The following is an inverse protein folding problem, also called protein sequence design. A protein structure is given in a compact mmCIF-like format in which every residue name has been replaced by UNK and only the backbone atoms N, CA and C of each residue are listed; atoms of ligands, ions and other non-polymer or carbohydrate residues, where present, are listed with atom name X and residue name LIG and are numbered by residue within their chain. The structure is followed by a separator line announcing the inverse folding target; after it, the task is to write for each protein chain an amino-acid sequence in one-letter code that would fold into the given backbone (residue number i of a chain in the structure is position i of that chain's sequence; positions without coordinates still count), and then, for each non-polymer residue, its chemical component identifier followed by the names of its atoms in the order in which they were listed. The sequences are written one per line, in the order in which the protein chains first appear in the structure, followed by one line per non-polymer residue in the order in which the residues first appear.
data_IF_783022688872
#
_entry.id   IF_783022688872
#
_cell.length_a   1.000
_cell.length_b   1.000
_cell.length_c   1.000
_cell.angle_alpha   90.00
_cell.angle_beta   90.00
_cell.angle_gamma   90.00
#
_symmetry.space_group_name_H-M   'P 1'
#
loop_
_entity.id
_entity.type
_entity.pdbx_description
1 polymer ?
#
# COMPACT_ATOMS: atom_id res chain seq x y z
N UNK A 1 51.58 6.21 -37.31
CA UNK A 1 50.22 6.64 -37.25
C UNK A 1 50.41 7.98 -36.42
N UNK A 2 50.05 9.30 -36.80
CA UNK A 2 50.34 10.28 -36.83
C UNK A 2 49.01 10.30 -35.77
N UNK A 3 49.25 10.52 -34.13
CA UNK A 3 48.29 10.49 -32.93
C UNK A 3 47.38 11.63 -33.12
N UNK A 4 47.76 13.08 -33.60
CA UNK A 4 47.15 13.95 -33.76
C UNK A 4 45.79 13.78 -34.55
N UNK A 5 45.89 13.08 -36.07
CA UNK A 5 45.40 13.38 -36.65
C UNK A 5 44.02 12.28 -36.45
N UNK A 6 44.18 11.26 -35.76
CA UNK A 6 43.15 10.41 -35.03
C UNK A 6 42.81 11.31 -34.29
N UNK A 7 42.84 11.92 -33.09
CA UNK A 7 42.48 12.61 -32.44
C UNK A 7 41.69 13.75 -32.75
N UNK A 8 41.79 14.15 -33.87
CA UNK A 8 41.22 15.24 -34.40
C UNK A 8 39.58 14.59 -35.43
N UNK A 9 40.01 13.21 -35.96
CA UNK A 9 38.98 12.39 -36.38
C UNK A 9 37.98 11.93 -35.19
N UNK A 10 38.54 11.62 -34.54
CA UNK A 10 37.92 11.30 -32.91
C UNK A 10 36.75 12.34 -32.51
N UNK A 11 37.23 13.80 -32.29
CA UNK A 11 36.86 14.85 -32.13
C UNK A 11 35.55 15.41 -33.34
N UNK A 12 35.95 15.20 -34.27
CA UNK A 12 34.74 15.46 -35.42
C UNK A 12 33.62 14.52 -34.84
N UNK A 13 34.07 12.73 -34.83
CA UNK A 13 32.59 12.04 -35.04
C UNK A 13 32.11 12.71 -33.67
N UNK A 14 32.97 12.83 -32.87
CA UNK A 14 31.78 13.41 -31.71
C UNK A 14 31.13 14.08 -31.64
N UNK A 15 31.69 15.30 -32.00
CA UNK A 15 30.97 16.53 -32.73
C UNK A 15 29.87 16.42 -32.95
N UNK A 16 29.48 15.79 -34.56
CA UNK A 16 28.63 15.32 -35.52
C UNK A 16 27.08 14.17 -34.82
N UNK A 17 28.12 13.36 -33.71
CA UNK A 17 27.22 12.71 -32.72
C UNK A 17 26.29 13.56 -32.10
N UNK A 18 26.93 14.17 -31.30
CA UNK A 18 26.40 15.35 -30.46
C UNK A 18 25.30 16.61 -31.08
N UNK A 19 25.59 16.60 -32.37
CA UNK A 19 24.80 17.51 -33.30
C UNK A 19 23.42 17.10 -33.72
N UNK A 20 23.68 15.40 -34.06
CA UNK A 20 22.72 14.82 -34.76
C UNK A 20 21.75 14.43 -33.45
N UNK A 21 22.23 14.15 -33.01
CA UNK A 21 21.34 13.72 -30.95
C UNK A 21 20.79 15.30 -30.75
N UNK A 22 21.40 16.30 -30.80
CA UNK A 22 20.84 17.40 -30.22
C UNK A 22 19.33 17.97 -31.59
N UNK A 23 19.76 17.73 -32.30
CA UNK A 23 18.39 17.88 -33.88
C UNK A 23 17.37 16.61 -33.77
N UNK A 24 17.57 15.70 -33.04
CA UNK A 24 16.87 14.04 -33.73
C UNK A 24 16.04 14.37 -32.22
N UNK A 25 16.72 14.84 -30.87
CA UNK A 25 15.73 14.72 -29.43
C UNK A 25 16.30 16.57 -28.59
N UNK A 26 15.65 17.41 -29.73
CA UNK A 26 16.18 18.25 -28.76
C UNK A 26 15.65 18.80 -27.19
N UNK A 27 14.26 17.60 -26.75
CA UNK A 27 14.37 18.03 -25.71
C UNK A 27 14.94 17.48 -24.63
N UNK A 28 15.43 16.13 -24.92
CA UNK A 28 16.11 15.56 -24.35
C UNK A 28 17.57 16.10 -23.78
N UNK A 29 18.25 16.97 -25.35
CA UNK A 29 19.47 17.22 -25.31
C UNK A 29 19.99 18.72 -24.07
N UNK A 30 18.37 19.19 -24.20
CA UNK A 30 17.87 20.52 -23.89
C UNK A 30 18.28 20.37 -22.06
N UNK A 31 17.43 18.85 -21.84
CA UNK A 31 17.08 18.83 -20.05
C UNK A 31 18.43 18.31 -20.05
N UNK A 32 19.28 17.38 -20.41
CA UNK A 32 20.66 16.98 -20.37
C UNK A 32 21.62 18.00 -20.06
N UNK A 33 21.59 19.35 -20.92
CA UNK A 33 22.40 20.42 -20.61
C UNK A 33 22.28 20.88 -19.45
N UNK A 34 20.81 21.60 -19.14
CA UNK A 34 20.72 21.91 -18.06
C UNK A 34 20.61 21.25 -16.79
N UNK A 35 20.53 20.06 -16.68
CA UNK A 35 21.20 19.34 -15.19
C UNK A 35 22.97 19.27 -15.31
N UNK A 36 23.58 19.28 -16.50
CA UNK A 36 24.80 19.28 -16.53
C UNK A 36 25.71 20.47 -15.86
N UNK A 37 24.52 21.85 -16.47
CA UNK A 37 24.93 22.69 -15.32
C UNK A 37 24.27 23.15 -14.09
N UNK A 38 23.99 22.34 -13.68
CA UNK A 38 22.88 22.33 -12.30
C UNK A 38 21.75 23.42 -12.11
N UNK A 39 21.49 23.44 -13.42
CA UNK A 39 20.06 24.67 -13.07
C UNK A 39 18.94 23.91 -13.05
N UNK A 40 18.59 22.49 -13.33
CA UNK A 40 17.47 21.97 -12.88
C UNK A 40 17.61 20.50 -12.07
N UNK A 41 16.75 19.61 -10.83
CA UNK A 41 17.18 18.89 -10.29
C UNK A 41 15.78 18.09 -10.62
N UNK A 42 15.54 18.27 -11.82
CA UNK A 42 13.87 17.78 -12.08
C UNK A 42 14.54 16.26 -12.69
N UNK A 43 13.85 15.07 -12.61
CA UNK A 43 13.87 13.89 -12.76
C UNK A 43 13.87 13.50 -14.56
N UNK A 44 14.37 12.42 -14.79
CA UNK A 44 14.60 12.39 -16.38
C UNK A 44 12.55 11.74 -16.17
N UNK A 45 12.37 12.37 -17.91
CA UNK A 45 10.97 12.14 -17.71
C UNK A 45 11.04 10.40 -18.30
N UNK A 46 9.85 9.89 -17.14
CA UNK A 46 9.59 8.30 -16.88
C UNK A 46 8.70 8.42 -17.95
N UNK A 47 8.34 7.00 -18.73
CA UNK A 47 7.85 6.58 -19.50
C UNK A 47 6.45 5.51 -19.12
N UNK A 48 6.86 4.87 -18.04
CA UNK A 48 5.97 4.63 -16.91
C UNK A 48 5.86 5.18 -15.63
N UNK A 49 4.40 5.10 -15.40
CA UNK A 49 3.91 5.93 -14.52
C UNK A 49 2.90 4.58 -13.30
N UNK A 50 3.49 4.27 -12.12
CA UNK A 50 2.75 3.50 -11.48
C UNK A 50 2.53 4.08 -9.93
N UNK A 51 1.06 3.87 -10.01
CA UNK A 51 0.84 4.71 -8.18
C UNK A 51 0.08 3.13 -7.39
N UNK A 52 0.68 2.84 -6.07
CA UNK A 52 -0.31 2.23 -5.64
C UNK A 52 -1.11 2.49 -4.54
N UNK A 53 -2.04 1.90 -4.41
CA UNK A 53 -3.16 2.06 -3.67
C UNK A 53 -3.45 1.56 -2.42
N UNK A 54 -4.15 2.27 -1.30
CA UNK A 54 -4.24 2.31 -0.15
C UNK A 54 -2.58 3.13 1.02
N UNK A 55 -2.01 3.46 0.08
CA UNK A 55 -0.92 4.21 1.40
C UNK A 55 -1.18 5.70 0.70
N UNK A 56 -1.05 6.25 2.18
CA UNK A 56 -0.87 7.78 2.41
C UNK A 56 0.14 8.21 3.22
N UNK A 57 0.87 9.36 1.84
CA UNK A 57 1.88 9.89 2.20
C UNK A 57 3.37 9.30 2.66
N UNK A 58 3.14 7.55 1.62
CA UNK A 58 4.36 6.22 1.66
C UNK A 58 3.96 5.03 2.86
N UNK A 59 2.70 5.33 3.68
CA UNK A 59 2.57 4.72 4.65
C UNK A 59 1.19 4.06 4.14
N UNK A 60 1.17 2.71 5.22
CA UNK A 60 0.02 1.73 5.15
C UNK A 60 -0.58 1.41 6.03
N UNK A 61 -1.33 1.41 7.26
CA UNK A 61 -1.29 0.69 8.65
C UNK A 61 -2.32 -0.58 8.34
N UNK A 62 -1.60 -1.62 8.78
CA UNK A 62 -2.63 -2.80 8.93
C UNK A 62 -2.28 -3.66 10.87
N UNK A 63 -3.38 -4.10 10.80
CA UNK A 63 -3.29 -4.99 11.98
C UNK A 63 -2.54 -6.32 11.97
N UNK A 64 -2.00 -6.43 12.97
CA UNK A 64 -0.65 -7.71 13.20
C UNK A 64 -1.66 -8.48 12.67
N UNK A 65 -1.11 -10.25 11.44
CA UNK A 65 -1.53 -11.28 11.35
C UNK A 65 -2.69 -11.07 10.20
N UNK A 66 -3.15 -9.95 9.64
CA UNK A 66 -4.09 -9.31 8.70
C UNK A 66 -2.92 -9.71 7.21
N UNK A 67 -4.03 -10.28 6.24
CA UNK A 67 -3.68 -10.64 4.98
C UNK A 67 -3.60 -8.93 4.23
N UNK A 68 -2.58 -8.78 3.32
CA UNK A 68 -3.03 -7.64 2.60
C UNK A 68 -3.07 -8.10 0.98
N UNK A 69 -3.36 -7.69 -0.13
CA UNK A 69 -3.79 -7.68 -1.68
C UNK A 69 -2.54 -6.07 -1.86
N UNK A 70 -1.10 -6.67 -2.11
CA UNK A 70 -1.01 -4.88 -2.77
C UNK A 70 -1.36 -4.63 -4.18
N UNK A 71 -2.26 -4.01 -4.54
CA UNK A 71 -2.26 -3.13 -5.71
C UNK A 71 -1.59 -1.88 -6.72
N UNK A 72 -0.78 -2.05 -7.19
CA UNK A 72 -0.43 -1.42 -8.11
C UNK A 72 -0.84 -0.88 -9.82
N UNK A 73 -0.81 0.07 -9.74
CA UNK A 73 -1.41 0.19 -10.96
C UNK A 73 -0.58 1.43 -12.03
N UNK A 74 -0.57 0.67 -13.25
CA UNK A 74 0.03 1.24 -13.88
C UNK A 74 -0.75 2.52 -14.88
N UNK A 75 -0.42 3.65 -15.63
CA UNK A 75 -1.09 4.11 -16.41
C UNK A 75 -1.29 3.69 -17.78
N UNK A 76 -2.51 3.49 -18.75
CA UNK A 76 -2.07 3.19 -19.94
C UNK A 76 -2.14 4.19 -20.83
N UNK A 77 -1.97 5.74 -20.17
CA UNK A 77 -1.81 6.49 -21.24
C UNK A 77 -0.29 6.40 -21.59
N UNK A 78 0.24 5.78 -20.46
CA UNK A 78 2.23 5.57 -20.45
C UNK A 78 2.12 4.38 -20.99
N UNK A 79 3.49 4.40 -20.92
CA UNK A 79 4.27 3.00 -21.16
C UNK A 79 3.98 2.21 -19.94
N UNK A 80 3.01 1.09 -20.39
CA UNK A 80 2.53 -0.25 -19.30
C UNK A 80 3.55 -1.50 -19.58
N UNK A 81 3.78 -1.71 -18.23
CA UNK A 81 5.45 -2.73 -17.99
C UNK A 81 5.04 -4.19 -18.17
N UNK A 82 5.51 -4.85 -18.64
CA UNK A 82 5.21 -6.01 -19.17
C UNK A 82 4.97 -7.26 -17.63
N UNK A 83 6.09 -6.57 -16.28
CA UNK A 83 6.55 -7.12 -15.42
C UNK A 83 6.85 -5.76 -14.49
N UNK A 84 5.90 -5.84 -13.56
CA UNK A 84 6.48 -5.08 -12.22
C UNK A 84 6.78 -6.17 -10.80
N UNK A 85 8.09 -5.77 -10.41
CA UNK A 85 8.70 -6.58 -9.17
C UNK A 85 8.19 -5.49 -8.09
N UNK A 86 8.40 -6.31 -6.88
CA UNK A 86 7.78 -6.03 -5.63
C UNK A 86 8.80 -6.62 -4.76
N UNK A 87 9.94 -5.45 -4.12
CA UNK A 87 11.03 -5.86 -3.25
C UNK A 87 10.32 -5.46 -1.68
N UNK A 88 10.50 -6.49 -0.87
CA UNK A 88 10.18 -6.09 0.59
C UNK A 88 11.05 -6.58 1.47
N UNK A 89 11.56 -5.54 2.16
CA UNK A 89 12.04 -6.31 3.93
C UNK A 89 12.32 -6.06 4.98
N UNK A 90 11.21 -6.57 5.95
CA UNK A 90 10.91 -6.43 7.31
C UNK A 90 12.01 -5.30 8.32
N UNK A 91 11.85 -4.59 9.11
CA UNK A 91 12.26 -3.51 9.48
C UNK A 91 13.34 -4.10 10.83
N UNK A 92 12.76 -5.34 10.96
CA UNK A 92 13.94 -6.23 12.10
C UNK A 92 15.07 -7.08 11.43
N UNK A 93 14.74 -6.85 9.87
CA UNK A 93 15.89 -7.38 9.00
C UNK A 93 16.12 -9.18 9.06
N UNK A 94 14.77 -9.60 9.56
CA UNK A 94 14.03 -10.87 9.44
C UNK A 94 14.06 -11.93 8.16
N UNK A 95 12.95 -10.43 7.17
CA UNK A 95 12.37 -11.33 6.00
C UNK A 95 13.24 -10.21 5.02
N UNK A 96 13.67 -10.37 3.65
CA UNK A 96 13.96 -9.88 2.46
C UNK A 96 13.85 -10.23 1.09
N UNK A 97 12.63 -9.94 0.69
CA UNK A 97 11.84 -11.08 -0.87
C UNK A 97 12.18 -9.97 -1.89
N UNK A 98 11.67 -10.62 -2.95
CA UNK A 98 11.49 -10.48 -4.35
C UNK A 98 10.15 -11.13 -4.57
N UNK A 99 9.20 -10.37 -5.13
CA UNK A 99 8.01 -11.22 -5.90
C UNK A 99 7.57 -10.61 -7.02
N UNK A 100 7.25 -11.34 -8.13
CA UNK A 100 7.13 -10.65 -9.35
C UNK A 100 5.48 -10.74 -9.23
N UNK A 101 5.14 -9.61 -9.52
CA UNK A 101 3.38 -8.87 -9.03
C UNK A 101 2.35 -9.87 -10.40
N UNK A 102 1.09 -10.06 -10.06
CA UNK A 102 0.63 -11.27 -10.68
C UNK A 102 -0.20 -9.82 -11.52
N UNK A 103 -0.37 -9.93 -12.80
CA UNK A 103 -1.23 -9.50 -14.15
C UNK A 103 -2.71 -9.75 -13.16
N UNK A 104 -3.54 -8.12 -13.07
CA UNK A 104 -5.32 -8.32 -12.83
C UNK A 104 -5.77 -7.99 -13.72
N UNK A 105 -5.81 -8.83 -15.29
CA UNK A 105 -6.46 -8.84 -16.01
C UNK A 105 -5.69 -8.13 -17.11
N UNK A 106 -5.67 -7.98 -18.19
CA UNK A 106 -5.39 -7.42 -19.20
C UNK A 106 -6.02 -5.98 -19.61
N UNK A 107 -5.37 -5.18 -19.51
CA UNK A 107 -5.86 -3.22 -19.34
C UNK A 107 -6.27 -3.52 -21.14
N UNK A 108 -7.87 -2.86 -21.46
CA UNK A 108 -8.39 -2.39 -23.13
C UNK A 108 -7.35 -1.01 -23.61
N UNK A 109 -6.38 -0.70 -24.10
CA UNK A 109 -6.16 0.62 -24.46
C UNK A 109 -6.71 1.49 -24.93
N UNK A 110 -6.74 2.87 -24.61
CA UNK A 110 -8.16 3.71 -24.43
C UNK A 110 -9.48 3.30 -24.02
N UNK A 111 -10.15 2.24 -23.08
CA UNK A 111 -10.72 2.31 -22.60
C UNK A 111 -10.72 1.92 -20.90
N UNK A 112 -9.42 1.32 -20.88
CA UNK A 112 -8.94 1.18 -19.35
C UNK A 112 -7.72 2.00 -18.82
N UNK A 113 -8.44 2.89 -17.61
CA UNK A 113 -7.15 3.92 -17.77
C UNK A 113 -5.95 3.15 -16.42
N UNK A 114 -6.24 1.99 -16.28
CA UNK A 114 -5.08 1.45 -15.61
C UNK A 114 -4.66 -0.23 -16.15
N UNK A 115 -3.29 -0.39 -15.65
CA UNK A 115 -3.52 -1.56 -16.08
C UNK A 115 -3.21 -1.52 -14.99
N UNK A 116 -3.81 -2.75 -13.70
CA UNK A 116 -3.45 -3.77 -12.11
C UNK A 116 -2.29 -4.94 -12.09
N UNK A 117 -1.75 -4.31 -11.10
CA UNK A 117 -0.79 -5.53 -10.92
C UNK A 117 -1.08 -5.54 -9.39
N UNK A 118 -1.09 -7.11 -9.04
CA UNK A 118 -1.54 -7.47 -7.57
C UNK A 118 -0.13 -8.77 -6.81
N UNK A 119 -0.23 -8.41 -5.97
CA UNK A 119 0.90 -8.80 -5.20
C UNK A 119 0.32 -9.41 -3.83
N UNK A 120 0.22 -10.48 -3.41
CA UNK A 120 -0.37 -11.30 -2.00
C UNK A 120 0.62 -11.63 -0.88
N UNK A 121 0.33 -10.81 0.06
CA UNK A 121 1.35 -10.02 1.33
C UNK A 121 0.39 -10.98 2.30
N UNK A 122 0.60 -12.01 3.15
CA UNK A 122 -0.06 -13.02 4.33
C UNK A 122 0.48 -13.08 5.48
N UNK A 123 -0.22 -12.97 6.78
CA UNK A 123 -0.11 -13.25 7.97
C UNK A 123 0.88 -11.88 7.84
N UNK A 124 1.13 -10.89 8.13
CA UNK A 124 2.24 -9.92 8.49
C UNK A 124 1.97 -9.76 9.50
N UNK A 125 3.10 -9.98 10.38
CA UNK A 125 3.61 -9.47 11.48
C UNK A 125 4.79 -8.78 11.72
N UNK A 126 5.74 -8.28 10.96
CA UNK A 126 6.31 -7.27 11.23
C UNK A 126 6.16 -6.14 9.82
N UNK A 127 6.48 -4.62 10.37
CA UNK A 127 6.16 -3.62 9.31
C UNK A 127 7.84 -4.05 8.59
N UNK A 128 6.86 -3.83 7.02
CA UNK A 128 8.06 -3.88 5.81
C UNK A 128 7.80 -2.77 5.24
N UNK A 129 9.23 -2.77 4.85
CA UNK A 129 9.79 -1.81 3.84
C UNK A 129 9.73 -2.14 2.36
N UNK A 130 8.76 -1.37 1.66
CA UNK A 130 8.45 -1.86 -0.06
C UNK A 130 9.34 -0.66 -0.99
N UNK A 131 9.79 -1.64 -1.78
CA UNK A 131 9.84 -1.12 -3.19
C UNK A 131 9.51 -1.40 -3.98
N UNK A 132 8.84 -0.76 -5.47
CA UNK A 132 8.13 -1.21 -6.58
C UNK A 132 8.56 -0.54 -7.48
N UNK A 133 9.43 -1.91 -8.66
CA UNK A 133 9.94 -1.51 -9.84
C UNK A 133 9.16 -2.15 -11.22
N UNK A 134 9.13 -1.26 -12.37
CA UNK A 134 8.25 -1.81 -13.26
C UNK A 134 8.19 -0.55 -14.19
N UNK A 135 9.09 -1.80 -15.30
CA UNK A 135 9.92 -0.33 -16.42
C UNK A 135 10.97 0.35 -15.77
N UNK A 136 10.70 1.77 -16.39
CA UNK A 136 11.27 2.44 -15.63
C UNK A 136 10.98 3.39 -14.47
N UNK A 137 10.09 3.23 -14.19
CA UNK A 137 9.36 3.54 -13.09
C UNK A 137 10.09 2.60 -12.02
N UNK A 138 10.03 3.76 -10.58
CA UNK A 138 10.34 3.36 -9.59
C UNK A 138 9.38 3.91 -7.96
N UNK A 139 9.34 3.05 -7.31
CA UNK A 139 8.68 3.80 -5.81
C UNK A 139 9.29 3.32 -4.89
N UNK A 140 9.44 4.13 -4.14
CA UNK A 140 10.48 3.66 -3.26
C UNK A 140 10.07 4.64 -2.12
N UNK A 141 10.64 4.24 -0.67
CA UNK A 141 10.11 4.38 0.56
C UNK A 141 8.73 4.37 1.24
N UNK A 142 8.14 3.32 0.73
CA UNK A 142 6.58 2.42 0.78
C UNK A 142 7.12 1.87 2.02
N UNK A 143 5.71 1.77 3.37
CA UNK A 143 6.13 1.56 4.10
C UNK A 143 4.79 0.75 4.88
N UNK A 144 4.75 -0.50 4.95
CA UNK A 144 3.18 -1.20 5.81
C UNK A 144 3.99 -1.10 7.33
N UNK A 145 2.88 -0.44 8.14
CA UNK A 145 3.20 -0.38 9.55
C UNK A 145 2.30 -1.42 10.23
N UNK A 146 2.80 -2.75 10.26
CA UNK A 146 1.92 -3.70 11.22
C UNK A 146 1.75 -3.02 12.78
N UNK A 147 0.47 -3.06 13.01
CA UNK A 147 0.02 -2.45 14.29
C UNK A 147 -0.52 -4.10 15.17
N UNK A 148 -0.43 -4.09 16.58
CA UNK A 148 -1.46 -4.73 17.40
C UNK A 148 -2.58 -4.51 17.11
N UNK A 149 -3.68 -5.48 17.34
CA UNK A 149 -4.91 -5.48 16.97
C UNK A 149 -5.76 -4.47 18.50
N UNK A 150 -6.51 -3.87 18.49
CA UNK A 150 -6.99 -3.27 19.80
C UNK A 150 -7.45 -4.56 20.86
N UNK A 151 -7.47 -4.55 22.10
CA UNK A 151 -8.35 -5.30 23.07
C UNK A 151 -9.23 -4.90 23.49
N UNK A 152 -10.33 -6.14 22.97
CA UNK A 152 -11.77 -5.18 23.49
C UNK A 152 -12.15 -5.86 24.98
N UNK A 153 -12.23 -5.78 25.97
CA UNK A 153 -13.15 -6.00 27.02
C UNK A 153 -14.69 -5.92 27.27
N UNK A 154 -15.35 -6.83 27.13
CA UNK A 154 -16.70 -6.42 27.38
C UNK A 154 -17.31 -7.06 28.82
N UNK A 155 -18.55 -5.99 29.15
CA UNK A 155 -19.21 -6.56 30.29
C UNK A 155 -20.58 -6.63 30.00
N UNK A 156 -21.11 -7.44 30.61
CA UNK A 156 -22.76 -7.22 30.27
C UNK A 156 -23.50 -7.12 31.82
N UNK A 157 -24.80 -6.20 31.77
CA UNK A 157 -25.09 -5.66 32.88
C UNK A 157 -26.39 -6.51 32.84
N UNK A 158 -26.91 -7.48 33.31
CA UNK A 158 -27.93 -8.29 33.06
C UNK A 158 -29.15 -7.82 34.43
N UNK A 159 -30.29 -7.62 33.83
CA UNK A 159 -31.99 -7.27 33.87
C UNK A 159 -32.71 -8.79 33.92
N UNK A 160 -32.69 -9.32 35.10
CA UNK A 160 -33.10 -10.91 34.96
C UNK A 160 -35.13 -10.46 35.04
N UNK A 161 -35.28 -11.16 33.94
CA UNK A 161 -36.93 -11.65 34.32
C UNK A 161 -37.43 -11.96 35.67
N UNK A 162 -38.57 -11.67 36.29
CA UNK A 162 -38.88 -11.76 37.84
C UNK A 162 -38.89 -13.32 37.61
N UNK A 163 -39.86 -14.38 36.58
CA UNK A 163 -39.85 -15.56 37.05
C UNK A 163 -38.63 -16.62 36.97
N UNK A 164 -37.36 -15.47 37.03
CA UNK A 164 -36.07 -16.60 37.03
C UNK A 164 -35.50 -16.75 38.55
N UNK A 165 -36.08 -15.46 39.16
CA UNK A 165 -35.93 -15.66 40.98
C UNK A 165 -34.68 -14.97 40.62
N UNK A 166 -33.47 -14.17 39.75
CA UNK A 166 -32.50 -14.03 40.08
C UNK A 166 -32.23 -12.39 40.12
N UNK A 167 -31.62 -11.91 40.91
CA UNK A 167 -31.13 -10.50 41.26
C UNK A 167 -30.36 -10.13 39.94
N UNK A 168 -30.42 -9.13 39.34
CA UNK A 168 -29.43 -8.45 38.89
C UNK A 168 -28.29 -8.27 38.95
N UNK A 169 -27.58 -8.52 38.05
CA UNK A 169 -26.05 -8.95 38.03
C UNK A 169 -25.15 -8.18 36.89
N UNK A 170 -23.54 -8.51 37.39
CA UNK A 170 -22.88 -8.11 36.16
C UNK A 170 -21.73 -9.27 35.79
N UNK A 171 -21.84 -9.67 34.44
CA UNK A 171 -20.80 -10.67 33.80
C UNK A 171 -19.99 -10.28 33.21
N UNK A 172 -18.53 -10.29 34.26
CA UNK A 172 -17.85 -9.33 33.17
C UNK A 172 -16.55 -9.62 32.94
N UNK A 173 -16.01 -9.37 31.72
CA UNK A 173 -15.15 -9.48 30.88
C UNK A 173 -15.43 -11.26 29.85
N UNK A 174 -16.46 -10.81 29.67
CA UNK A 174 -17.38 -12.05 28.48
C UNK A 174 -16.87 -12.05 27.07
N UNK A 175 -16.87 -13.56 26.80
CA UNK A 175 -16.38 -14.27 25.89
C UNK A 175 -16.69 -15.55 25.50
N UNK A 176 -17.11 -14.82 24.12
CA UNK A 176 -18.09 -16.52 23.46
C UNK A 176 -19.14 -16.15 23.35
N UNK A 177 -19.60 -17.61 23.28
CA UNK A 177 -21.27 -17.61 23.95
C UNK A 177 -21.86 -17.64 25.22
N UNK A 178 -23.05 -16.74 25.27
CA UNK A 178 -23.18 -16.27 27.32
C UNK A 178 -25.19 -16.77 26.61
N UNK A 179 -25.53 -18.11 26.88
CA UNK A 179 -26.92 -18.22 27.65
C UNK A 179 -27.26 -17.54 28.51
N UNK A 180 -28.34 -17.07 28.29
CA UNK A 180 -29.23 -15.81 28.90
C UNK A 180 -30.91 -16.45 29.12
N UNK A 181 -31.35 -16.35 30.04
CA UNK A 181 -32.30 -16.51 30.31
C UNK A 181 -33.64 -15.32 29.26
N UNK A 182 -34.67 -15.67 28.58
CA UNK A 182 -35.50 -15.12 27.14
C UNK A 182 -36.68 -13.89 28.17
N UNK A 183 -36.13 -12.94 27.79
CA UNK A 183 -36.63 -12.05 28.82
C UNK A 183 -35.44 -11.16 29.07
N UNK A 184 -34.25 -11.22 29.43
CA UNK A 184 -33.12 -10.87 30.11
C UNK A 184 -32.96 -9.44 29.52
N UNK A 185 -32.68 -8.53 29.78
CA UNK A 185 -32.24 -6.67 29.36
C UNK A 185 -30.74 -6.64 29.67
N UNK A 186 -29.78 -7.06 28.81
CA UNK A 186 -28.70 -6.95 28.33
C UNK A 186 -28.44 -5.31 28.11
N UNK A 187 -27.13 -4.77 29.25
CA UNK A 187 -26.92 -3.39 28.83
C UNK A 187 -25.41 -4.02 28.64
N UNK A 188 -24.73 -3.49 27.58
CA UNK A 188 -22.97 -4.16 26.96
C UNK A 188 -22.50 -2.94 27.22
N UNK A 189 -21.26 -3.01 28.10
CA UNK A 189 -19.92 -1.89 28.17
C UNK A 189 -18.90 -2.90 27.44
N UNK A 190 -18.25 -1.79 26.41
CA UNK A 190 -17.20 -2.03 25.79
C UNK A 190 -16.06 -1.36 25.92
N UNK A 191 -14.89 -1.74 27.01
CA UNK A 191 -13.24 -0.77 27.02
C UNK A 191 -12.05 -1.56 25.93
N UNK A 192 -11.87 -0.56 25.42
CA UNK A 192 -10.58 -0.67 24.39
C UNK A 192 -9.47 -0.23 25.23
N UNK A 193 -8.36 -1.34 24.80
CA UNK A 193 -7.11 -0.48 25.41
C UNK A 193 -6.29 0.76 24.42
N UNK A 194 -6.64 0.73 23.25
CA UNK A 194 -6.95 1.50 22.32
C UNK A 194 -7.75 2.41 21.82
N UNK A 195 -7.22 3.74 21.24
CA UNK A 195 -8.51 4.49 20.60
C UNK A 195 -9.14 3.71 19.45
N UNK A 196 -10.43 3.72 19.34
CA UNK A 196 -11.79 2.83 18.39
C UNK A 196 -12.21 4.36 18.06
N UNK A 197 -12.04 4.33 16.24
CA UNK A 197 -12.78 5.53 15.13
C UNK A 197 -14.30 4.82 15.50
N UNK A 198 -14.83 3.42 15.36
CA UNK A 198 -16.11 3.20 15.58
C UNK A 198 -16.01 1.70 16.44
N UNK A 199 -17.66 1.89 16.77
CA UNK A 199 -18.01 0.08 16.98
C UNK A 199 -19.02 -0.17 16.71
N UNK A 200 -18.95 -0.97 16.11
CA UNK A 200 -20.97 -1.67 15.72
C UNK A 200 -21.06 -2.90 16.48
N UNK A 201 -21.92 -2.63 16.63
CA UNK A 201 -22.88 -4.08 17.47
C UNK A 201 -24.00 -4.84 16.14
N UNK A 202 -24.07 -5.89 15.91
CA UNK A 202 -25.35 -6.54 15.13
C UNK A 202 -25.80 -7.47 16.11
N UNK A 203 -27.05 -7.34 16.29
CA UNK A 203 -27.99 -8.67 16.50
C UNK A 203 -28.20 -9.64 15.27
N UNK A 204 -28.73 -10.62 15.73
CA UNK A 204 -29.47 -11.75 14.77
C UNK A 204 -30.53 -11.31 13.91
N UNK A 205 -30.93 -10.70 14.56
CA UNK A 205 -32.28 -9.71 13.50
C UNK A 205 -32.19 -8.71 12.72
N UNK A 206 -30.36 -8.53 12.58
CA UNK A 206 -30.07 -7.55 11.50
C UNK A 206 -29.96 -6.27 12.38
N UNK A 207 -30.55 -6.15 13.25
CA UNK A 207 -30.50 -4.60 13.60
C UNK A 207 -28.86 -4.20 14.20
N UNK A 208 -28.31 -3.31 13.22
CA UNK A 208 -26.96 -2.80 13.90
C UNK A 208 -26.88 -1.66 14.78
N UNK A 209 -26.25 -0.88 15.65
CA UNK A 209 -26.21 0.11 16.23
C UNK A 209 -24.49 0.27 15.81
N UNK A 210 -23.96 1.42 15.44
CA UNK A 210 -22.89 1.72 15.65
C UNK A 210 -22.71 3.34 16.12
N UNK A 211 -21.63 3.43 16.53
CA UNK A 211 -21.22 4.54 17.48
C UNK A 211 -19.83 5.22 17.25
N UNK A 212 -19.66 6.25 16.37
CA UNK A 212 -18.43 6.64 16.28
C UNK A 212 -17.91 7.39 17.96
N UNK A 213 -16.57 7.15 18.19
CA UNK A 213 -16.14 6.95 19.52
C UNK A 213 -15.02 8.14 19.20
#
# INVERSE_FOLDING_TARGET
VRPRRTAIALAMLLSVSVAGFALARPDLFRFGVERLLGRTNELWPRYTHLTVDGFTNGERVVARGSDLDLIVRADTAKQVPSTVYLYYESEDGGVEEELVMDLEGKARPGVDAHQLYKAPLRGLVSTLLLDVRGGDARLRDLKIRVVERPRIAIDLHCKYPAYTGRADGVLPRVSGIVPLPQGTIVTVFAESDKPLRAVAAKTPDGRSAAKDV
#
